data_IF_557310969574
#
_entry.id   IF_557310969574
#
_cell.length_a   1.000
_cell.length_b   1.000
_cell.length_c   1.000
_cell.angle_alpha   90.00
_cell.angle_beta   90.00
_cell.angle_gamma   90.00
#
_symmetry.space_group_name_H-M   'P 1'
#
loop_
_entity.id
_entity.type
_entity.pdbx_description
1 polymer ?
#
# COMPACT_ATOMS: atom_id res chain seq x y z
N UNK A 1 83.30 27.11 48.41
CA UNK A 1 82.11 26.26 48.47
C UNK A 1 81.12 26.76 47.90
N UNK A 2 80.86 26.01 46.67
CA UNK A 2 79.88 26.45 45.55
C UNK A 2 78.99 25.16 45.27
N UNK A 3 78.66 24.62 45.58
CA UNK A 3 77.77 23.02 45.20
C UNK A 3 76.87 23.67 43.84
N UNK A 4 77.03 23.21 42.72
CA UNK A 4 76.06 23.96 41.75
C UNK A 4 75.50 22.12 41.74
N UNK A 5 74.13 21.97 42.08
CA UNK A 5 72.81 21.11 41.61
C UNK A 5 72.61 21.24 40.26
N UNK A 6 73.64 20.40 39.64
CA UNK A 6 72.79 19.82 38.34
C UNK A 6 71.63 18.99 38.34
N UNK A 7 70.42 19.58 37.71
CA UNK A 7 69.06 19.21 37.67
C UNK A 7 69.12 18.56 36.66
N UNK A 8 69.54 17.13 36.71
CA UNK A 8 68.70 16.45 35.29
C UNK A 8 67.65 15.91 35.31
N UNK A 9 67.06 17.44 34.15
CA UNK A 9 66.03 16.92 33.20
C UNK A 9 65.85 15.46 32.64
N UNK A 10 65.01 14.71 33.37
CA UNK A 10 64.47 13.15 33.27
C UNK A 10 63.53 13.41 32.07
N UNK A 11 63.49 13.76 30.80
CA UNK A 11 62.97 13.69 29.58
C UNK A 11 62.62 11.95 29.55
N UNK A 12 61.53 11.89 29.64
CA UNK A 12 60.20 10.66 29.16
C UNK A 12 60.77 10.26 28.37
N UNK A 13 61.07 8.88 28.70
CA UNK A 13 61.69 7.58 27.57
C UNK A 13 60.78 7.54 26.46
N UNK A 14 61.53 7.67 24.84
CA UNK A 14 60.51 7.49 23.78
C UNK A 14 59.74 6.65 23.38
N UNK A 15 59.59 5.55 24.05
CA UNK A 15 59.05 4.69 24.19
C UNK A 15 57.64 5.10 24.89
N UNK A 16 57.58 5.78 26.33
CA UNK A 16 56.51 6.00 26.48
C UNK A 16 55.84 7.13 25.90
N UNK A 17 56.61 7.93 25.02
CA UNK A 17 55.73 8.57 24.16
C UNK A 17 55.01 8.24 22.99
N UNK A 18 56.06 7.08 22.49
CA UNK A 18 55.79 6.68 21.77
C UNK A 18 53.89 5.38 22.09
N UNK A 19 54.29 5.08 23.47
CA UNK A 19 53.09 4.16 24.04
C UNK A 19 51.81 5.17 23.94
N UNK A 20 51.86 6.04 24.38
CA UNK A 20 51.05 7.27 24.77
C UNK A 20 50.25 8.13 23.15
N UNK A 21 51.01 7.87 22.77
CA UNK A 21 50.83 8.27 20.63
C UNK A 21 49.64 6.87 20.38
N UNK A 22 50.16 5.59 20.65
CA UNK A 22 49.54 4.50 19.94
C UNK A 22 48.46 4.21 20.38
N UNK A 23 48.50 4.23 21.80
CA UNK A 23 47.38 4.47 22.60
C UNK A 23 45.90 5.05 22.29
N UNK A 24 46.40 6.40 22.05
CA UNK A 24 45.22 7.40 21.56
C UNK A 24 45.38 6.87 20.08
N UNK A 25 45.87 6.59 19.32
CA UNK A 25 45.44 6.19 17.71
C UNK A 25 44.26 5.05 17.95
N UNK A 26 44.44 4.21 19.02
CA UNK A 26 44.32 2.89 19.14
C UNK A 26 42.72 2.90 19.69
N UNK A 27 42.46 3.74 20.71
CA UNK A 27 41.40 4.80 20.97
C UNK A 27 40.61 5.38 20.04
N UNK A 28 41.67 6.39 19.17
CA UNK A 28 40.69 6.81 18.02
C UNK A 28 40.08 5.77 16.89
N UNK A 29 40.67 4.60 17.05
CA UNK A 29 40.42 3.30 15.65
C UNK A 29 39.24 2.89 16.37
N UNK A 30 38.96 2.65 18.07
CA UNK A 30 38.01 1.55 18.48
C UNK A 30 36.88 2.64 18.43
N UNK A 31 36.46 4.04 18.45
CA UNK A 31 35.50 4.42 18.29
C UNK A 31 35.22 4.96 16.87
N UNK A 32 35.91 4.82 16.12
CA UNK A 32 35.88 4.92 14.46
C UNK A 32 34.71 3.63 14.37
N UNK A 33 35.29 2.09 14.50
CA UNK A 33 34.83 1.27 14.51
C UNK A 33 33.32 1.43 14.98
N UNK A 34 33.29 1.30 16.16
CA UNK A 34 31.63 1.19 16.84
C UNK A 34 30.99 2.16 16.46
N UNK A 35 31.01 3.35 15.82
CA UNK A 35 30.61 4.37 14.69
C UNK A 35 29.95 3.77 13.86
N UNK A 36 31.34 3.05 12.91
CA UNK A 36 30.80 2.46 11.88
C UNK A 36 29.60 1.33 12.00
N UNK A 37 30.00 0.32 13.34
CA UNK A 37 29.10 -0.70 13.21
C UNK A 37 27.68 -0.15 14.09
N UNK A 38 27.70 1.25 14.63
CA UNK A 38 26.11 2.00 14.93
C UNK A 38 25.14 1.99 13.71
N UNK A 39 26.01 2.48 12.91
CA UNK A 39 25.78 3.04 11.57
C UNK A 39 25.23 1.89 10.75
N UNK A 40 25.65 0.57 10.37
CA UNK A 40 25.73 -0.60 9.76
C UNK A 40 24.16 -0.97 10.48
N UNK A 41 24.61 -1.45 11.69
CA UNK A 41 22.97 -1.88 12.35
C UNK A 41 22.01 -1.37 12.41
N UNK A 42 21.93 0.34 12.45
CA UNK A 42 20.89 1.27 12.00
C UNK A 42 20.10 0.58 10.34
N UNK A 43 21.06 0.43 9.31
CA UNK A 43 21.24 0.71 7.70
C UNK A 43 20.39 -0.56 7.55
N UNK A 44 21.09 -1.90 8.40
CA UNK A 44 20.39 -2.88 8.09
C UNK A 44 19.12 -3.40 8.85
N UNK A 45 19.16 -2.73 10.14
CA UNK A 45 17.29 -2.86 10.38
C UNK A 45 16.25 -2.51 9.48
N UNK A 46 16.76 -1.33 8.99
CA UNK A 46 15.52 -0.28 7.90
C UNK A 46 15.76 -1.74 6.93
N UNK A 47 16.58 -1.78 5.60
CA UNK A 47 16.20 -2.76 5.12
C UNK A 47 15.97 -4.03 5.16
N UNK A 48 16.12 -4.52 6.54
CA UNK A 48 15.37 -5.56 7.16
C UNK A 48 13.40 -5.14 7.44
N UNK A 49 13.43 -4.28 7.74
CA UNK A 49 11.87 -3.91 7.87
C UNK A 49 11.28 -3.60 6.37
N UNK A 50 11.98 -3.20 5.27
CA UNK A 50 11.65 -3.13 3.89
C UNK A 50 11.26 -4.41 2.68
N UNK A 51 12.26 -5.20 3.38
CA UNK A 51 12.49 -6.91 2.55
C UNK A 51 11.19 -7.27 3.13
N UNK A 52 10.94 -7.17 4.81
CA UNK A 52 9.62 -7.79 5.23
C UNK A 52 8.30 -7.70 4.50
N UNK A 53 8.58 -5.98 4.72
CA UNK A 53 7.35 -5.47 3.84
C UNK A 53 6.74 -5.86 2.69
N UNK A 54 8.06 -5.61 1.68
CA UNK A 54 7.64 -6.22 0.62
C UNK A 54 7.30 -7.70 0.02
N UNK A 55 7.61 -8.57 1.02
CA UNK A 55 7.24 -10.10 1.26
C UNK A 55 6.25 -9.86 1.72
N UNK A 56 5.55 -9.34 2.66
CA UNK A 56 4.23 -9.69 3.08
C UNK A 56 3.39 -9.05 2.22
N UNK A 57 3.76 -8.01 1.05
CA UNK A 57 2.82 -7.11 0.28
C UNK A 57 2.67 -8.57 -0.76
N UNK A 58 3.83 -9.46 -1.41
CA UNK A 58 3.97 -10.20 -2.35
C UNK A 58 3.07 -11.07 -2.20
N UNK A 59 3.30 -11.68 -0.29
CA UNK A 59 2.00 -12.95 -0.37
C UNK A 59 0.85 -13.01 -0.15
N UNK A 60 0.33 -11.40 -0.26
CA UNK A 60 -1.18 -10.66 -0.11
C UNK A 60 -1.34 -10.83 -1.40
N UNK A 61 -0.68 -10.45 -2.96
CA UNK A 61 -0.76 -10.37 -3.95
C UNK A 61 -1.17 -11.77 -4.48
N UNK A 62 -0.38 -12.98 -4.42
CA UNK A 62 -0.73 -14.12 -4.70
C UNK A 62 -1.64 -14.79 -3.87
N UNK A 63 -1.99 -14.58 -2.77
CA UNK A 63 -2.74 -15.00 -1.89
C UNK A 63 -4.74 -14.45 -2.63
N UNK A 64 -4.63 -13.58 -3.12
CA UNK A 64 -5.70 -12.51 -3.50
C UNK A 64 -5.78 -13.42 -5.36
N UNK A 65 -4.81 -13.37 -5.66
CA UNK A 65 -4.57 -14.11 -7.12
C UNK A 65 -4.84 -15.40 -6.99
N UNK A 66 -4.55 -15.91 -6.34
CA UNK A 66 -5.06 -17.95 -6.08
C UNK A 66 -6.92 -17.79 -5.28
N UNK A 67 -7.13 -17.03 -4.96
CA UNK A 67 -8.57 -16.60 -4.51
C UNK A 67 -9.18 -16.45 -5.52
N UNK A 68 -9.27 -15.81 -6.85
CA UNK A 68 -9.68 -14.95 -7.46
C UNK A 68 -9.11 -15.69 -9.00
N UNK A 69 -8.37 -16.67 -9.11
CA UNK A 69 -8.02 -17.63 -10.20
C UNK A 69 -9.26 -17.95 -11.12
N UNK A 70 -10.49 -18.09 -10.55
CA UNK A 70 -12.03 -18.90 -11.42
C UNK A 70 -11.80 -17.49 -12.33
N UNK A 71 -12.64 -16.46 -11.17
CA UNK A 71 -12.99 -14.93 -11.61
C UNK A 71 -11.99 -14.34 -12.84
N UNK A 72 -10.75 -14.63 -12.52
CA UNK A 72 -9.48 -13.87 -13.81
C UNK A 72 -9.62 -15.05 -14.78
N UNK A 73 -9.62 -16.42 -14.81
CA UNK A 73 -10.10 -17.29 -16.16
C UNK A 73 -11.68 -17.00 -16.94
N UNK A 74 -11.91 -16.29 -16.24
CA UNK A 74 -13.25 -15.87 -16.86
C UNK A 74 -12.95 -14.72 -18.15
N UNK A 75 -11.96 -13.93 -17.86
CA UNK A 75 -11.73 -12.61 -18.18
C UNK A 75 -12.41 -11.45 -18.56
N UNK A 76 -13.09 -11.16 -17.13
CA UNK A 76 -14.25 -10.52 -17.00
C UNK A 76 -13.76 -9.50 -15.82
N UNK A 77 -12.85 -9.86 -15.43
CA UNK A 77 -12.30 -9.35 -14.09
C UNK A 77 -10.89 -9.07 -14.35
N UNK A 78 -9.84 -7.69 -13.91
CA UNK A 78 -8.23 -7.90 -13.97
C UNK A 78 -7.96 -8.08 -12.34
N UNK A 79 -6.63 -8.20 -12.40
CA UNK A 79 -5.95 -7.85 -10.89
C UNK A 79 -4.42 -7.11 -11.19
N UNK A 80 -4.43 -5.56 -10.62
CA UNK A 80 -3.13 -5.13 -11.30
C UNK A 80 -3.06 -4.64 -9.47
N UNK A 81 -1.42 -4.73 -9.45
CA UNK A 81 -1.59 -4.53 -7.89
C UNK A 81 -2.19 -4.79 -6.71
N UNK A 82 -2.76 -5.69 -6.70
CA UNK A 82 -3.52 -6.02 -5.53
C UNK A 82 -5.17 -5.64 -5.82
N UNK A 83 -5.48 -4.74 -6.73
CA UNK A 83 -6.78 -3.93 -7.50
C UNK A 83 -7.37 -5.08 -8.56
N UNK A 84 -8.65 -5.35 -7.98
CA UNK A 84 -9.64 -5.89 -9.14
C UNK A 84 -10.50 -5.08 -9.47
N UNK A 85 -10.03 -4.72 -11.25
CA UNK A 85 -10.71 -4.52 -12.20
C UNK A 85 -11.56 -5.08 -12.35
N UNK A 86 -12.89 -3.77 -12.60
CA UNK A 86 -14.48 -4.71 -13.46
C UNK A 86 -14.46 -3.42 -14.71
N UNK A 87 -14.64 -3.63 -15.97
CA UNK A 87 -15.10 -3.22 -16.92
C UNK A 87 -16.63 -2.24 -16.91
N UNK A 88 -16.50 -1.18 -16.87
CA UNK A 88 -17.68 -0.28 -16.06
C UNK A 88 -18.89 -1.30 -17.57
N UNK A 89 -18.62 -1.43 -18.80
CA UNK A 89 -19.67 -2.00 -19.68
C UNK A 89 -19.98 -3.27 -19.81
N UNK A 90 -19.38 -3.69 -18.71
CA UNK A 90 -19.62 -4.91 -18.43
C UNK A 90 -20.35 -4.84 -17.35
N UNK A 91 -20.65 -3.91 -16.80
CA UNK A 91 -21.21 -3.79 -14.98
C UNK A 91 -22.63 -3.28 -15.39
N UNK A 92 -22.47 -1.86 -16.04
CA UNK A 92 -23.32 -0.68 -16.33
C UNK A 92 -23.93 -0.83 -17.91
N UNK A 93 -25.27 -0.24 -18.57
CA UNK A 93 -25.52 0.21 -19.44
C UNK A 93 -24.44 1.44 -19.88
N UNK A 94 -24.71 2.60 -20.97
CA UNK A 94 -23.78 3.41 -21.40
C UNK A 94 -24.71 4.58 -20.39
N UNK A 95 -24.11 5.41 -20.17
CA UNK A 95 -24.11 6.67 -19.13
C UNK A 95 -25.54 6.10 -17.76
N UNK A 96 -25.54 5.15 -17.21
CA UNK A 96 -26.38 4.22 -16.47
C UNK A 96 -24.90 4.15 -14.89
N UNK A 97 -26.12 3.90 -13.81
CA UNK A 97 -24.90 3.36 -12.68
C UNK A 97 -26.18 2.07 -12.21
N UNK A 98 -27.00 1.57 -12.90
CA UNK A 98 -27.87 0.29 -13.14
C UNK A 98 -27.21 -0.89 -13.65
N UNK A 99 -26.71 -1.55 -12.74
CA UNK A 99 -26.03 -3.19 -12.79
C UNK A 99 -26.69 -3.97 -13.74
N UNK A 100 -25.92 -4.33 -14.72
CA UNK A 100 -26.93 -5.26 -15.87
C UNK A 100 -26.74 -6.72 -15.31
N UNK A 101 -27.55 -7.47 -16.10
CA UNK A 101 -27.49 -9.37 -14.90
C UNK A 101 -26.03 -9.98 -15.44
N UNK A 102 -25.56 -9.37 -16.47
CA UNK A 102 -23.41 -9.75 -16.27
C UNK A 102 -23.01 -9.16 -15.42
N UNK A 103 -23.17 -8.16 -15.02
CA UNK A 103 -22.48 -7.62 -14.03
C UNK A 103 -22.96 -8.14 -12.97
N UNK A 104 -23.98 -8.63 -12.44
CA UNK A 104 -24.59 -9.22 -11.17
C UNK A 104 -23.68 -10.45 -10.98
N UNK A 105 -23.76 -11.23 -12.16
CA UNK A 105 -23.01 -12.70 -12.29
C UNK A 105 -21.93 -12.49 -11.77
N UNK A 106 -21.20 -11.53 -12.18
CA UNK A 106 -19.24 -11.38 -12.36
C UNK A 106 -19.37 -11.08 -10.97
N UNK A 107 -20.33 -10.39 -10.19
CA UNK A 107 -20.23 -9.84 -8.81
C UNK A 107 -20.43 -10.96 -7.78
N UNK A 108 -21.52 -12.07 -8.07
CA UNK A 108 -21.67 -13.08 -7.57
C UNK A 108 -20.77 -14.19 -7.56
N UNK A 109 -19.73 -14.29 -8.51
CA UNK A 109 -18.46 -14.75 -8.22
C UNK A 109 -17.25 -14.88 -7.57
N UNK A 110 -17.37 -13.52 -7.13
CA UNK A 110 -16.38 -12.70 -6.53
C UNK A 110 -16.90 -12.40 -5.03
N UNK A 111 -17.85 -12.86 -4.50
CA UNK A 111 -17.80 -12.61 -3.01
C UNK A 111 -17.41 -13.57 -1.87
N UNK A 112 -17.60 -15.06 -2.26
CA UNK A 112 -16.94 -16.25 -1.73
C UNK A 112 -15.62 -15.97 -1.35
N UNK A 113 -14.76 -15.72 -2.61
CA UNK A 113 -13.06 -16.12 -2.32
C UNK A 113 -13.39 -14.29 -1.69
N UNK A 114 -13.58 -13.42 -2.00
CA UNK A 114 -13.39 -11.85 -1.10
C UNK A 114 -13.61 -12.34 0.17
N UNK A 115 -14.70 -12.49 0.45
CA UNK A 115 -15.27 -13.06 2.25
C UNK A 115 -13.72 -13.73 2.62
N UNK A 116 -13.69 -14.32 1.99
CA UNK A 116 -12.49 -15.80 2.80
C UNK A 116 -11.33 -15.01 2.97
N UNK A 117 -10.72 -13.90 1.97
CA UNK A 117 -9.92 -13.33 1.80
C UNK A 117 -9.95 -12.26 3.07
N UNK A 118 -10.78 -11.34 2.84
CA UNK A 118 -10.80 -10.27 3.84
C UNK A 118 -10.99 -10.76 5.48
N UNK A 119 -11.79 -11.80 5.28
CA UNK A 119 -11.73 -12.38 7.35
C UNK A 119 -10.24 -12.96 7.56
N UNK A 120 -9.53 -13.63 7.02
CA UNK A 120 -8.27 -14.09 7.35
C UNK A 120 -7.09 -12.73 7.87
N UNK A 121 -7.86 -12.10 7.19
CA UNK A 121 -6.30 -11.02 7.56
C UNK A 121 -7.68 -9.30 8.00
N UNK A 122 -8.11 -9.48 8.29
CA UNK A 122 -9.24 -8.16 8.84
C UNK A 122 -9.02 -7.20 7.73
N UNK A 123 -9.31 -7.09 7.39
CA UNK A 123 -9.51 -6.18 5.80
C UNK A 123 -10.75 -5.93 5.47
N UNK A 124 -11.11 -4.21 5.25
CA UNK A 124 -11.89 -3.90 4.21
C UNK A 124 -12.21 -4.16 2.69
N UNK A 125 -13.08 -4.21 2.17
CA UNK A 125 -13.58 -4.24 0.60
C UNK A 125 -13.57 -2.70 0.42
N UNK A 126 -12.77 -2.05 -0.14
CA UNK A 126 -12.82 -0.69 -0.59
C UNK A 126 -13.50 -0.89 -2.22
N UNK A 127 -14.52 0.14 -2.48
CA UNK A 127 -15.54 -0.46 -3.80
C UNK A 127 -15.07 1.00 -4.68
N UNK A 128 -14.16 0.99 -5.39
CA UNK A 128 -14.18 2.79 -6.21
C UNK A 128 -14.72 2.84 -7.62
N UNK A 129 -15.65 3.55 -7.62
CA UNK A 129 -15.75 4.06 -9.22
C UNK A 129 -15.21 4.82 -10.06
N UNK A 130 -14.73 5.10 -11.17
CA UNK A 130 -13.90 6.16 -12.04
C UNK A 130 -14.89 5.92 -13.37
N UNK A 131 -14.55 7.00 -13.73
CA UNK A 131 -15.22 7.72 -15.30
C UNK A 131 -14.13 8.11 -15.89
N UNK A 132 -14.36 8.36 -17.30
CA UNK A 132 -13.03 8.77 -18.42
C UNK A 132 -13.37 10.47 -18.47
N UNK A 133 -12.59 11.23 -18.77
CA UNK A 133 -12.59 12.62 -19.13
C UNK A 133 -13.61 13.39 -19.58
N UNK A 134 -14.77 13.08 -20.24
CA UNK A 134 -16.07 13.41 -21.14
C UNK A 134 -16.37 13.88 -19.71
N UNK A 135 -17.03 15.01 -19.86
CA UNK A 135 -17.58 15.76 -18.88
C UNK A 135 -19.21 15.55 -18.84
N UNK A 136 -20.17 15.22 -18.03
CA UNK A 136 -21.40 14.93 -17.95
C UNK A 136 -21.98 16.19 -17.51
N UNK A 137 -22.86 16.63 -18.88
CA UNK A 137 -23.59 17.81 -18.86
C UNK A 137 -25.17 17.17 -18.46
N UNK A 138 -26.07 17.95 -17.95
CA UNK A 138 -27.87 17.66 -18.33
C UNK A 138 -28.03 16.62 -18.14
N UNK A 139 -28.12 15.96 -16.83
CA UNK A 139 -28.50 14.74 -16.98
C UNK A 139 -29.16 14.13 -15.57
N UNK A 140 -29.48 12.78 -15.31
CA UNK A 140 -29.48 12.08 -14.07
C UNK A 140 -28.44 12.83 -12.83
N UNK A 141 -27.04 12.94 -13.12
CA UNK A 141 -26.00 12.86 -12.67
C UNK A 141 -25.39 14.72 -13.13
N UNK A 142 -24.88 15.03 -11.69
CA UNK A 142 -24.81 16.80 -11.80
C UNK A 142 -22.91 16.88 -12.18
N UNK A 143 -21.99 15.65 -12.05
CA UNK A 143 -20.71 15.68 -12.72
C UNK A 143 -19.86 14.11 -12.66
N UNK A 144 -18.92 13.92 -13.20
CA UNK A 144 -18.29 12.27 -13.21
C UNK A 144 -17.68 12.01 -11.70
N UNK A 145 -17.88 12.54 -10.66
CA UNK A 145 -17.90 12.52 -9.16
C UNK A 145 -19.14 12.07 -8.72
N UNK A 146 -20.01 12.30 -9.17
CA UNK A 146 -21.99 11.62 -8.83
C UNK A 146 -21.67 10.47 -9.10
N UNK A 147 -21.68 10.19 -10.63
CA UNK A 147 -21.93 9.19 -11.46
C UNK A 147 -20.84 8.06 -11.02
N UNK A 148 -19.32 8.22 -10.59
CA UNK A 148 -18.29 6.89 -10.06
C UNK A 148 -18.86 7.08 -8.65
N UNK A 149 -19.57 8.22 -8.33
CA UNK A 149 -19.93 7.78 -6.27
C UNK A 149 -21.17 6.53 -6.45
N UNK A 150 -22.24 6.94 -7.67
CA UNK A 150 -23.45 6.47 -7.52
C UNK A 150 -23.03 4.58 -8.51
N UNK A 151 -22.15 4.66 -8.87
CA UNK A 151 -21.78 3.17 -9.95
C UNK A 151 -20.87 2.44 -8.59
N UNK A 152 -19.75 3.07 -7.74
CA UNK A 152 -19.39 2.48 -6.61
C UNK A 152 -20.55 2.03 -5.67
N UNK A 153 -21.19 2.75 -4.97
CA UNK A 153 -22.72 2.55 -4.41
C UNK A 153 -23.42 0.93 -4.89
N UNK A 154 -23.80 1.58 -6.18
CA UNK A 154 -24.32 -0.12 -6.72
C UNK A 154 -24.08 -1.42 -6.86
N UNK A 155 -22.64 -1.16 -7.19
CA UNK A 155 -22.03 -2.21 -6.66
C UNK A 155 -21.35 -2.94 -5.17
N UNK A 156 -21.30 -1.70 -4.27
CA UNK A 156 -21.42 -2.05 -3.06
C UNK A 156 -22.72 -2.64 -2.68
N UNK A 157 -23.82 -2.13 -3.02
CA UNK A 157 -25.12 -2.89 -2.57
C UNK A 157 -24.87 -3.80 -3.13
N UNK A 158 -25.27 -4.26 -4.48
CA UNK A 158 -24.91 -5.51 -5.10
C UNK A 158 -24.13 -6.79 -4.29
N UNK A 159 -22.99 -6.25 -3.42
CA UNK A 159 -22.04 -7.26 -3.14
C UNK A 159 -22.85 -7.18 -1.77
N UNK A 160 -23.48 -6.95 -1.03
CA UNK A 160 -23.94 -6.91 -0.10
C UNK A 160 -25.60 -7.71 0.05
N UNK A 161 -26.27 -7.43 -1.11
CA UNK A 161 -27.38 -8.29 -1.83
C UNK A 161 -26.80 -9.68 -1.98
N UNK A 162 -25.74 -10.25 -2.28
CA UNK A 162 -25.61 -11.62 -2.78
C UNK A 162 -24.64 -12.25 -1.89
N UNK A 163 -24.28 -11.32 -0.49
CA UNK A 163 -23.92 -11.92 0.79
C UNK A 163 -22.68 -11.50 1.54
N UNK A 164 -22.07 -10.40 0.88
CA UNK A 164 -20.87 -10.01 1.46
C UNK A 164 -21.58 -9.29 2.19
N UNK A 165 -20.87 -9.12 3.48
CA UNK A 165 -21.58 -8.80 4.94
C UNK A 165 -21.19 -7.04 5.00
N UNK A 166 -21.77 -6.31 5.28
CA UNK A 166 -21.99 -5.00 4.94
C UNK A 166 -20.80 -3.97 5.63
N UNK A 167 -20.36 -4.74 6.35
CA UNK A 167 -19.64 -3.96 7.52
C UNK A 167 -17.99 -4.12 7.25
N UNK A 168 -17.86 -5.34 5.92
CA UNK A 168 -16.81 -5.09 5.13
C UNK A 168 -16.64 -5.00 4.11
N UNK A 169 -17.05 -4.54 3.89
CA UNK A 169 -17.57 -3.24 2.22
C UNK A 169 -17.96 -1.63 2.36
N UNK A 170 -17.39 -1.04 1.39
CA UNK A 170 -17.97 0.76 1.43
C UNK A 170 -17.11 1.05 -0.04
N UNK A 171 -17.52 2.26 -0.45
CA UNK A 171 -18.03 3.03 -1.50
C UNK A 171 -16.88 3.96 -1.31
N UNK A 172 -16.40 4.45 -2.40
CA UNK A 172 -15.62 5.39 -3.10
C UNK A 172 -15.55 6.13 -4.32
N UNK A 173 -15.00 7.25 -4.49
CA UNK A 173 -15.66 7.64 -5.71
C UNK A 173 -13.86 8.77 -6.34
N UNK A 174 -14.15 8.54 -7.69
CA UNK A 174 -12.57 9.11 -7.55
C UNK A 174 -12.61 9.95 -9.37
N UNK A 175 -13.96 10.01 -9.74
CA UNK A 175 -14.38 10.64 -11.23
C UNK A 175 -13.36 10.50 -12.10
N UNK A 176 -12.83 11.27 -12.97
CA UNK A 176 -11.81 11.18 -14.14
C UNK A 176 -10.35 11.02 -13.25
N UNK A 177 -10.02 11.95 -11.83
CA UNK A 177 -8.76 12.23 -11.70
C UNK A 177 -7.94 11.17 -11.61
N UNK A 178 -8.22 9.55 -11.67
CA UNK A 178 -6.94 8.75 -11.66
C UNK A 178 -7.31 7.79 -12.97
N UNK A 179 -6.69 8.25 -14.10
CA UNK A 179 -6.72 7.64 -15.35
C UNK A 179 -5.61 6.39 -15.37
N UNK A 180 -6.38 5.51 -15.95
CA UNK A 180 -5.30 4.11 -16.31
C UNK A 180 -4.94 4.08 -17.88
N UNK A 181 -5.38 5.05 -18.65
CA UNK A 181 -5.12 5.02 -20.18
C UNK A 181 -5.30 6.37 -19.99
N UNK A 182 -4.74 7.38 -21.50
CA UNK A 182 -5.14 8.47 -22.03
C UNK A 182 -6.16 8.66 -22.41
N UNK A 183 -6.61 9.43 -22.33
CA UNK A 183 -8.11 9.74 -22.66
C UNK A 183 -8.26 10.32 -23.77
N UNK A 184 -7.27 10.03 -25.10
CA UNK A 184 -7.45 9.82 -26.56
C UNK A 184 -8.51 9.87 -27.51
N UNK A 185 -9.23 8.29 -26.92
CA UNK A 185 -9.82 7.54 -27.80
C UNK A 185 -10.92 6.74 -27.15
N UNK A 186 -12.41 6.57 -28.08
CA UNK A 186 -12.62 5.51 -26.83
C UNK A 186 -12.64 4.32 -26.34
N UNK A 187 -11.56 3.92 -26.98
CA UNK A 187 -10.88 2.69 -26.63
C UNK A 187 -10.47 2.81 -25.16
N UNK A 188 -9.33 3.40 -25.02
CA UNK A 188 -8.52 4.37 -23.83
C UNK A 188 -9.71 4.97 -22.94
N UNK A 189 -10.44 5.67 -23.65
CA UNK A 189 -11.76 6.06 -22.32
C UNK A 189 -12.74 4.89 -21.93
N UNK A 190 -12.45 3.73 -22.57
CA UNK A 190 -13.11 2.60 -21.84
C UNK A 190 -12.80 1.71 -20.37
N UNK A 191 -11.26 1.47 -20.88
CA UNK A 191 -9.84 1.11 -19.81
C UNK A 191 -10.47 2.24 -18.46
N UNK A 192 -10.42 4.05 -18.91
CA UNK A 192 -11.10 4.56 -17.47
C UNK A 192 -12.63 4.11 -17.27
N UNK A 193 -13.50 4.00 -17.96
CA UNK A 193 -15.27 3.35 -17.16
C UNK A 193 -14.76 2.21 -16.57
N UNK A 194 -14.52 2.50 -15.33
CA UNK A 194 -14.47 0.70 -14.49
C UNK A 194 -14.98 1.07 -13.01
N UNK A 195 -14.88 0.02 -12.55
CA UNK A 195 -14.51 -0.07 -10.77
C UNK A 195 -13.62 -1.01 -10.38
N UNK A 196 -13.03 -0.26 -9.54
CA UNK A 196 -11.87 -0.80 -8.83
C UNK A 196 -12.34 -1.36 -7.57
N UNK A 197 -12.10 -2.56 -6.42
CA UNK A 197 -12.55 -3.28 -5.92
C UNK A 197 -10.88 -3.75 -5.11
N UNK A 198 -10.79 -3.18 -3.97
CA UNK A 198 -9.27 -3.35 -2.97
C UNK A 198 -9.35 -3.26 -1.92
N UNK A 199 -8.98 -4.74 -1.11
CA UNK A 199 -8.70 -4.76 -0.06
C UNK A 199 -7.87 -3.97 0.59
N UNK A 200 -8.25 -3.11 1.67
CA UNK A 200 -7.69 -2.08 2.49
C UNK A 200 -7.82 -2.33 4.33
N UNK A 201 -6.75 -2.10 4.60
CA UNK A 201 -6.43 -2.33 6.55
C UNK A 201 -7.43 -1.46 7.16
N UNK A 202 -8.43 -3.09 7.94
CA UNK A 202 -9.48 -2.19 8.84
C UNK A 202 -8.74 -1.03 9.76
N UNK A 203 -9.14 0.56 10.07
CA UNK A 203 -8.46 1.19 10.94
C UNK A 203 -8.68 0.37 12.27
N UNK A 204 -7.14 0.47 12.82
CA UNK A 204 -6.99 -0.20 14.58
C UNK A 204 -8.12 0.76 14.89
N UNK A 205 -8.64 0.30 15.75
CA UNK A 205 -9.60 1.02 17.13
C UNK A 205 -8.75 1.81 18.09
N UNK A 206 -8.46 3.07 17.79
CA UNK A 206 -8.21 3.71 18.93
C UNK A 206 -8.34 3.74 20.72
N UNK A 207 -7.60 3.27 21.18
CA UNK A 207 -7.28 2.18 22.83
C UNK A 207 -8.16 3.88 22.82
N UNK A 208 -9.20 3.79 23.92
CA UNK A 208 -9.60 4.54 24.39
C UNK A 208 -8.66 4.82 25.73
N UNK A 209 -8.26 5.81 26.53
CA UNK A 209 -7.54 5.63 27.56
C UNK A 209 -8.20 5.82 28.80
N UNK A 210 -9.37 5.57 28.79
CA UNK A 210 -10.17 5.82 29.48
C UNK A 210 -10.33 4.44 30.34
N UNK A 211 -10.23 2.92 29.78
CA UNK A 211 -10.59 1.92 30.22
C UNK A 211 -9.22 1.31 31.64
N UNK A 212 -8.86 1.68 31.86
CA UNK A 212 -7.80 1.91 33.21
C UNK A 212 -7.90 2.35 34.40
#
# INVERSE_FOLDING_TARGET
MDESESGAEHGAPVWAVFGDLMSGLLGAFVLILVGVMGVQMELTSHLQEEITKRQIEEQRRMTLEKALAGPLASGRITLNNGRIGISGQVLFGLNSDQLQPEGRQVLISLVKPLEAYLTTRDELLMVSGFTDDISIRGGRFADNWELSAQRALTVTRALIDVGMPASRVFAAAFGAEQPVSPNTDDETRAQNRRVEMSPVPKASKVSNPSDG
#
